data_IF_466297914188
#
_entry.id   IF_466297914188
#
_cell.length_a   1.000
_cell.length_b   1.000
_cell.length_c   1.000
_cell.angle_alpha   90.00
_cell.angle_beta   90.00
_cell.angle_gamma   90.00
#
_symmetry.space_group_name_H-M   'P 1'
#
loop_
_entity.id
_entity.type
_entity.pdbx_description
1 polymer ?
#
# COMPACT_ATOMS: atom_id res chain seq x y z
N UNK A 1 -4.04 2.81 19.59
CA UNK A 1 -5.52 2.32 18.06
C UNK A 1 -6.53 3.04 18.79
N UNK A 2 -6.87 2.94 19.69
CA UNK A 2 -7.98 4.04 19.97
C UNK A 2 -8.01 5.45 19.83
N UNK A 3 -6.95 6.00 20.06
CA UNK A 3 -6.78 8.03 19.92
C UNK A 3 -6.72 8.01 18.25
N UNK A 4 -6.57 6.98 17.32
CA UNK A 4 -6.10 7.28 15.82
C UNK A 4 -8.36 7.21 15.80
N UNK A 5 -9.30 6.00 15.77
CA UNK A 5 -10.43 5.89 15.64
C UNK A 5 -10.79 6.90 16.42
N UNK A 6 -10.71 7.77 17.40
CA UNK A 6 -11.26 9.09 17.58
C UNK A 6 -11.33 10.24 16.84
N UNK A 7 -10.46 9.82 15.87
CA UNK A 7 -10.84 10.92 14.43
C UNK A 7 -11.71 10.69 13.57
N UNK A 8 -12.17 9.90 13.64
CA UNK A 8 -13.55 9.69 12.79
C UNK A 8 -15.03 10.27 13.87
N UNK A 9 -15.71 10.92 13.08
CA UNK A 9 -16.67 11.96 14.17
C UNK A 9 -17.87 11.06 14.06
N UNK A 10 -18.58 10.24 13.15
CA UNK A 10 -19.23 9.28 13.18
C UNK A 10 -19.23 8.16 13.93
N UNK A 11 -20.24 7.98 15.04
CA UNK A 11 -20.56 6.36 15.72
C UNK A 11 -20.11 5.41 14.68
N UNK A 12 -20.70 5.21 13.83
CA UNK A 12 -21.18 4.10 13.26
C UNK A 12 -19.97 3.95 12.45
N UNK A 13 -19.17 4.57 12.13
CA UNK A 13 -17.88 4.58 11.37
C UNK A 13 -16.74 4.27 12.14
N UNK A 14 -16.50 4.11 13.44
CA UNK A 14 -15.65 4.20 14.84
C UNK A 14 -15.62 2.77 14.70
N UNK A 15 -17.14 2.26 14.68
CA UNK A 15 -17.53 0.94 15.38
C UNK A 15 -16.93 -0.25 14.29
N UNK A 16 -17.45 0.49 12.63
CA UNK A 16 -17.05 -0.85 11.90
C UNK A 16 -15.05 -1.02 11.56
N UNK A 17 -14.28 0.52 11.85
CA UNK A 17 -13.21 0.64 11.62
C UNK A 17 -12.51 -0.20 13.18
N UNK A 18 -13.02 0.31 14.47
CA UNK A 18 -12.96 -1.08 15.35
C UNK A 18 -12.66 -2.62 15.30
N UNK A 19 -13.87 -2.77 14.74
CA UNK A 19 -13.95 -4.11 14.02
C UNK A 19 -12.84 -4.46 13.47
N UNK A 20 -12.67 -3.78 12.52
CA UNK A 20 -11.88 -4.29 11.14
C UNK A 20 -10.78 -4.05 11.68
N UNK A 21 -9.73 -3.64 12.99
CA UNK A 21 -8.84 -3.66 13.78
C UNK A 21 -8.34 -4.71 14.61
N UNK A 22 -9.45 -5.02 14.74
CA UNK A 22 -9.33 -6.27 15.87
C UNK A 22 -9.17 -7.66 15.11
N UNK A 23 -10.08 -7.26 13.97
CA UNK A 23 -10.15 -8.54 13.04
C UNK A 23 -9.11 -8.96 12.16
N UNK A 24 -8.08 -7.91 12.01
CA UNK A 24 -6.73 -7.91 11.40
C UNK A 24 -5.86 -7.90 12.21
N UNK A 25 -5.99 -7.94 13.75
CA UNK A 25 -5.19 -7.60 14.51
C UNK A 25 -3.41 -6.64 13.96
N UNK A 26 -4.38 -5.38 13.52
CA UNK A 26 -3.95 -4.39 12.72
C UNK A 26 -2.69 -3.88 13.96
N UNK A 27 -1.83 -3.05 13.42
CA UNK A 27 -0.81 -2.73 13.69
C UNK A 27 -1.10 -0.90 13.90
N UNK A 28 -0.74 -0.32 14.81
CA UNK A 28 -1.11 1.47 15.41
C UNK A 28 -0.90 1.80 13.59
N UNK A 29 -0.08 1.76 12.63
CA UNK A 29 0.27 2.63 11.43
C UNK A 29 -0.77 1.98 10.52
N UNK A 30 -1.42 0.65 10.68
CA UNK A 30 -2.17 -0.04 10.15
C UNK A 30 -3.73 0.79 9.99
N UNK A 31 -3.80 0.57 11.14
CA UNK A 31 -5.36 1.58 12.01
C UNK A 31 -5.12 2.96 11.85
N UNK A 32 -3.94 3.64 11.45
CA UNK A 32 -3.78 5.05 11.31
C UNK A 32 -4.18 5.35 9.83
N UNK A 33 -3.73 3.93 8.74
CA UNK A 33 -3.93 4.38 7.53
C UNK A 33 -5.58 4.06 6.89
N UNK A 34 -6.25 3.17 7.50
CA UNK A 34 -7.76 2.76 7.97
C UNK A 34 -8.70 3.95 7.66
N UNK A 35 -8.23 4.91 8.73
CA UNK A 35 -9.24 6.09 9.67
C UNK A 35 -8.55 7.22 8.88
N UNK A 36 -7.36 7.05 7.91
CA UNK A 36 -7.05 8.30 7.30
C UNK A 36 -8.12 8.19 5.79
N UNK A 37 -8.12 6.74 5.03
CA UNK A 37 -8.76 6.25 4.25
C UNK A 37 -10.58 7.13 4.21
N UNK A 38 -10.81 6.59 5.67
CA UNK A 38 -12.36 6.70 5.68
C UNK A 38 -12.69 8.10 5.71
N UNK A 39 -11.75 8.81 6.63
CA UNK A 39 -11.75 10.26 6.60
C UNK A 39 -11.66 11.43 5.47
N UNK A 40 -11.42 10.57 4.50
CA UNK A 40 -10.88 11.19 2.97
C UNK A 40 -9.67 11.57 2.65
N UNK A 41 -8.75 12.27 4.35
CA UNK A 41 -7.78 12.77 4.36
C UNK A 41 -6.62 11.60 3.86
N UNK A 42 -5.98 12.73 2.74
CA UNK A 42 -4.92 11.46 1.95
C UNK A 42 -6.18 11.00 0.90
N UNK A 43 -6.57 11.60 0.13
CA UNK A 43 -6.89 11.53 -1.14
C UNK A 43 -5.03 12.03 -1.92
N UNK A 44 -4.60 10.89 -1.62
CA UNK A 44 -3.91 10.41 -2.54
C UNK A 44 -4.44 9.97 -3.62
N UNK A 45 -4.17 10.58 -4.95
CA UNK A 45 -5.32 10.14 -6.15
C UNK A 45 -5.16 8.80 -6.04
N UNK A 46 -5.88 7.89 -5.91
CA UNK A 46 -6.02 7.33 -7.24
C UNK A 46 -6.71 8.33 -8.51
N UNK A 47 -5.63 8.09 -9.33
CA UNK A 47 -5.58 8.86 -10.29
C UNK A 47 -6.29 8.12 -11.89
N UNK A 48 -7.76 7.88 -11.34
CA UNK A 48 -8.68 7.21 -12.46
C UNK A 48 -8.50 8.39 -13.29
N UNK A 49 -7.62 8.37 -14.16
CA UNK A 49 -7.46 9.19 -15.56
C UNK A 49 -5.84 9.20 -15.79
N UNK A 50 -5.75 8.50 -16.87
CA UNK A 50 -6.78 8.21 -18.36
C UNK A 50 -5.36 7.43 -19.59
N UNK A 51 -5.57 6.64 -20.17
CA UNK A 51 -5.00 6.18 -21.65
C UNK A 51 -4.15 5.43 -21.88
N UNK A 52 -4.11 3.82 -22.04
CA UNK A 52 -4.67 3.54 -23.17
C UNK A 52 -4.96 2.00 -23.37
N UNK A 53 -6.29 1.57 -23.33
CA UNK A 53 -6.66 1.49 -24.60
C UNK A 53 -5.60 0.48 -25.04
N UNK A 54 -4.65 -0.40 -24.56
CA UNK A 54 -4.06 -1.87 -25.23
C UNK A 54 -4.16 -2.37 -24.05
N UNK A 55 -4.54 -3.86 -24.67
CA UNK A 55 -4.37 -5.16 -23.54
C UNK A 55 -4.86 -5.40 -22.31
N UNK A 56 -6.61 -5.65 -22.27
CA UNK A 56 -7.11 -5.80 -20.91
C UNK A 56 -6.75 -6.95 -20.09
N UNK A 57 -5.46 -7.96 -20.71
CA UNK A 57 -5.29 -9.39 -20.27
C UNK A 57 -3.43 -9.01 -19.38
N UNK A 58 -3.16 -8.28 -20.28
CA UNK A 58 -1.70 -7.78 -19.66
C UNK A 58 -1.93 -6.49 -18.72
N UNK A 59 -2.41 -5.95 -18.38
CA UNK A 59 -3.29 -5.10 -17.44
C UNK A 59 -3.48 -5.73 -16.07
N UNK A 60 -4.29 -7.18 -16.18
CA UNK A 60 -4.71 -7.58 -15.45
C UNK A 60 -3.84 -8.48 -14.60
N UNK A 61 -1.90 -8.98 -15.52
CA UNK A 61 -1.41 -9.36 -15.02
C UNK A 61 -0.55 -8.39 -14.79
N UNK A 62 -0.35 -7.90 -14.61
CA UNK A 62 0.63 -6.35 -14.29
C UNK A 62 -0.10 -5.92 -12.66
N UNK A 63 -1.42 -5.95 -12.58
CA UNK A 63 -1.78 -5.30 -11.57
C UNK A 63 -1.86 -6.74 -10.31
N UNK A 64 -2.22 -7.41 -10.81
CA UNK A 64 -2.03 -8.78 -9.91
C UNK A 64 -0.93 -9.19 -9.04
N UNK A 65 0.47 -8.86 -10.48
CA UNK A 65 1.91 -8.56 -9.73
C UNK A 65 2.21 -7.48 -9.35
N UNK A 66 1.77 -6.25 -8.91
CA UNK A 66 2.20 -5.29 -8.36
C UNK A 66 1.40 -5.45 -7.10
N UNK A 67 0.14 -6.08 -6.69
CA UNK A 67 -0.44 -6.48 -5.42
C UNK A 67 0.05 -7.30 -4.91
N UNK A 68 0.80 -8.57 -5.59
CA UNK A 68 1.35 -9.25 -4.93
C UNK A 68 2.82 -9.33 -3.88
N UNK A 69 3.77 -7.72 -4.84
CA UNK A 69 4.74 -6.64 -4.36
C UNK A 69 4.79 -6.59 -3.27
N UNK A 70 3.04 -5.67 -3.49
CA UNK A 70 2.91 -4.80 -2.00
C UNK A 70 2.43 -5.58 -0.69
N UNK A 71 2.03 -6.87 -0.95
CA UNK A 71 1.46 -8.00 0.32
C UNK A 71 3.32 -8.49 0.61
N UNK A 72 3.85 -8.87 -0.51
CA UNK A 72 5.45 -9.06 0.23
C UNK A 72 6.19 -8.09 0.40
N UNK A 73 6.12 -7.22 -0.17
CA UNK A 73 6.94 -6.19 0.91
C UNK A 73 6.75 -5.22 1.83
N UNK A 74 5.25 -5.21 2.13
CA UNK A 74 4.79 -4.73 3.05
C UNK A 74 4.72 -2.90 2.56
N UNK A 75 5.45 -2.45 1.18
CA UNK A 75 5.26 -1.29 1.40
C UNK A 75 4.28 -0.68 0.12
N UNK A 76 4.44 0.51 -0.71
CA UNK A 76 3.84 1.18 -1.79
C UNK A 76 4.55 0.56 -2.94
N UNK A 77 3.88 0.37 -4.15
CA UNK A 77 4.54 -0.62 -4.90
C UNK A 77 3.64 0.32 -6.66
N UNK A 78 4.73 0.30 -7.19
CA UNK A 78 3.69 1.35 -8.61
C UNK A 78 4.47 0.23 -10.07
N UNK A 79 3.62 -0.56 -11.05
CA UNK A 79 4.29 -1.07 -12.01
C UNK A 79 4.01 -0.10 -13.04
N UNK A 80 5.02 0.32 -13.69
CA UNK A 80 4.67 1.00 -15.57
C UNK A 80 5.36 -0.07 -16.03
N UNK A 81 4.51 -0.30 -16.79
CA UNK A 81 4.95 -1.42 -18.06
C UNK A 81 4.28 -1.18 -19.16
N UNK A 82 5.45 -0.58 -20.50
CA UNK A 82 5.02 -0.85 -21.39
C UNK A 82 6.10 -1.41 -22.72
N UNK A 83 5.22 -1.38 -23.83
CA UNK A 83 5.91 -2.66 -25.03
C UNK A 83 7.47 -2.96 -25.03
N UNK A 84 8.56 -1.69 -24.70
CA UNK A 84 9.88 -2.25 -24.76
C UNK A 84 10.56 -1.82 -23.52
N UNK A 85 9.95 -1.01 -22.32
CA UNK A 85 10.40 -0.42 -21.24
C UNK A 85 9.62 -0.38 -19.91
N UNK A 86 9.57 -1.27 -18.93
CA UNK A 86 9.04 -1.11 -17.50
C UNK A 86 9.85 -0.24 -16.55
N UNK A 87 9.13 0.31 -15.74
CA UNK A 87 9.65 0.71 -14.48
C UNK A 87 8.62 0.05 -13.01
N UNK A 88 9.84 -0.28 -12.39
CA UNK A 88 8.99 -0.66 -10.66
C UNK A 88 8.96 0.43 -9.68
N UNK A 89 8.35 1.34 -9.37
CA UNK A 89 8.60 2.26 -8.21
C UNK A 89 8.49 1.15 -6.72
N UNK A 90 9.24 1.52 -6.01
CA UNK A 90 8.73 0.50 -4.15
C UNK A 90 9.44 1.92 -3.68
N UNK A 91 7.99 2.97 -2.81
CA UNK A 91 8.50 3.61 -1.68
C UNK A 91 9.49 2.99 -0.63
N UNK A 92 9.96 3.77 0.34
CA UNK A 92 10.44 3.43 1.78
C UNK A 92 10.07 4.53 2.54
N UNK A 93 10.34 3.99 3.80
CA UNK A 93 10.04 5.54 5.12
C UNK A 93 11.08 5.24 6.10
N UNK A 94 12.25 5.51 5.63
CA UNK A 94 13.66 5.57 6.47
C UNK A 94 14.54 4.29 6.28
N UNK A 95 15.59 4.14 6.42
CA UNK A 95 16.61 3.43 6.59
C UNK A 95 16.32 1.44 7.16
N UNK A 96 15.73 1.84 8.33
CA UNK A 96 15.30 0.13 8.48
C UNK A 96 14.50 -0.31 6.77
N UNK A 97 13.24 0.35 6.64
CA UNK A 97 12.72 0.36 6.35
C UNK A 97 12.96 -0.40 4.41
N UNK A 98 13.96 0.48 3.80
CA UNK A 98 15.04 0.28 2.88
C UNK A 98 15.94 -1.03 3.31
N UNK A 99 16.59 -1.76 4.62
CA UNK A 99 17.34 -2.87 4.44
C UNK A 99 16.17 -3.72 4.28
N UNK A 100 15.00 -3.47 5.02
CA UNK A 100 13.95 -4.61 4.96
C UNK A 100 13.54 -5.22 3.30
N UNK A 101 13.51 -3.90 2.65
CA UNK A 101 13.02 -4.14 1.64
C UNK A 101 14.12 -4.92 0.74
N UNK A 102 15.45 -4.33 0.83
CA UNK A 102 16.63 -4.92 0.45
C UNK A 102 16.94 -6.58 0.48
N UNK A 103 16.80 -6.61 2.15
CA UNK A 103 16.64 -8.25 1.86
C UNK A 103 15.48 -8.55 1.57
N UNK A 104 14.58 -8.64 1.63
CA UNK A 104 13.27 -9.16 0.69
C UNK A 104 13.51 -9.78 -0.54
N UNK A 105 14.63 -8.94 -1.21
CA UNK A 105 14.72 -8.78 -2.47
C UNK A 105 16.07 -9.58 -2.66
N UNK A 106 16.66 -10.82 -1.47
CA UNK A 106 17.41 -11.24 -1.50
C UNK A 106 19.09 -10.79 -1.87
N UNK A 107 19.28 -9.47 -1.37
CA UNK A 107 19.99 -8.78 -1.69
C UNK A 107 21.13 -8.58 0.04
N UNK A 108 22.59 -8.67 -0.05
CA UNK A 108 23.24 -8.54 1.78
C UNK A 108 22.66 -7.09 1.47
N UNK A 109 22.47 -7.16 3.16
CA UNK A 109 22.92 -5.92 3.77
C UNK A 109 24.19 -5.45 3.83
N UNK A 110 25.02 -4.60 3.65
CA UNK A 110 26.32 -4.13 4.04
C UNK A 110 26.27 -4.28 5.75
N UNK A 111 27.19 -5.53 5.83
CA UNK A 111 27.41 -5.76 7.47
C UNK A 111 27.35 -7.21 7.58
N UNK A 112 27.58 -7.80 7.02
CA UNK A 112 27.79 -9.44 7.49
C UNK A 112 28.53 -9.69 6.41
#
# INVERSE_FOLDING_TARGET
>A
HAKVLLALKAHEEQLLAAETVLRRNATVRSTERLVARLLGIGRSRRKSRRVTSESSATGTAVEDLQNRLQQHLATHVIIHHGDKRGRIEIEYYGTDDLQRIVTALGLPVAGD
#
